data_IF_818491576230
#
_entry.id   IF_818491576230
#
_cell.length_a   1.000
_cell.length_b   1.000
_cell.length_c   1.000
_cell.angle_alpha   90.00
_cell.angle_beta   90.00
_cell.angle_gamma   90.00
#
_symmetry.space_group_name_H-M   'P 1'
#
loop_
_entity.id
_entity.type
_entity.pdbx_description
1 polymer ?
#
# COMPACT_ATOMS: atom_id res chain seq x y z
N UNK A 1 32.09 5.16 -29.89
CA UNK A 1 32.05 3.98 -28.43
C UNK A 1 32.36 5.38 -27.56
N UNK A 2 31.71 5.53 -26.41
CA UNK A 2 31.97 6.52 -25.72
C UNK A 2 32.95 5.91 -24.75
N UNK A 3 34.14 6.15 -24.67
CA UNK A 3 35.62 5.87 -24.11
C UNK A 3 35.52 5.04 -22.44
N UNK A 4 34.22 5.74 -22.38
CA UNK A 4 33.86 5.60 -20.79
C UNK A 4 33.11 4.31 -20.02
N UNK A 5 31.93 4.02 -21.34
CA UNK A 5 31.02 2.93 -20.93
C UNK A 5 32.12 1.28 -20.43
N UNK A 6 31.32 1.13 -19.29
CA UNK A 6 31.34 -0.34 -18.68
C UNK A 6 30.59 -1.08 -19.60
N UNK A 7 31.05 -2.25 -20.51
CA UNK A 7 30.51 -2.67 -20.84
C UNK A 7 29.78 -3.56 -20.18
N UNK A 8 30.34 -4.28 -19.25
CA UNK A 8 29.56 -5.74 -18.40
C UNK A 8 28.56 -4.51 -17.72
N UNK A 9 28.80 -3.62 -17.28
CA UNK A 9 27.64 -2.86 -16.15
C UNK A 9 26.45 -2.86 -17.30
N UNK A 10 26.73 -2.13 -18.36
CA UNK A 10 25.64 -1.92 -19.52
C UNK A 10 25.20 -3.62 -19.78
N UNK A 11 25.56 -4.42 -19.75
CA UNK A 11 25.06 -6.18 -20.01
C UNK A 11 24.31 -6.01 -18.76
N UNK A 12 24.69 -6.13 -17.67
CA UNK A 12 23.72 -6.39 -16.30
C UNK A 12 22.31 -5.69 -16.30
N UNK A 13 22.60 -4.22 -16.44
CA UNK A 13 21.45 -3.33 -16.19
C UNK A 13 20.48 -3.93 -17.75
N UNK A 14 20.71 -4.08 -18.67
CA UNK A 14 20.08 -4.54 -19.64
C UNK A 14 19.07 -6.33 -19.21
N UNK A 15 20.17 -6.95 -18.64
CA UNK A 15 19.01 -7.68 -18.05
C UNK A 15 18.19 -7.73 -17.18
N UNK A 16 18.02 -6.45 -15.93
CA UNK A 16 17.01 -6.63 -15.28
C UNK A 16 16.23 -5.41 -15.90
N UNK A 17 16.25 -4.61 -16.99
CA UNK A 17 15.16 -4.25 -17.94
C UNK A 17 14.69 -4.58 -18.30
N UNK A 18 15.22 -6.12 -19.06
CA UNK A 18 14.55 -6.96 -20.03
C UNK A 18 13.71 -7.94 -19.06
N UNK A 19 14.09 -8.33 -17.61
CA UNK A 19 13.66 -9.14 -16.81
C UNK A 19 12.16 -8.22 -15.82
N UNK A 20 12.37 -6.55 -16.10
CA UNK A 20 11.26 -5.88 -16.02
C UNK A 20 9.67 -5.61 -16.62
N UNK A 21 10.34 -6.10 -18.02
CA UNK A 21 9.24 -6.12 -19.47
C UNK A 21 8.57 -7.13 -19.30
N UNK A 22 9.36 -8.01 -19.25
CA UNK A 22 8.77 -9.28 -19.40
C UNK A 22 8.51 -10.70 -18.28
N UNK A 23 8.66 -9.84 -16.97
CA UNK A 23 8.48 -10.75 -16.02
C UNK A 23 9.27 -11.37 -15.60
N UNK A 24 9.09 -12.58 -16.37
CA UNK A 24 10.00 -13.97 -15.57
C UNK A 24 10.55 -14.46 -17.08
N UNK A 25 11.97 -14.64 -16.46
CA UNK A 25 12.54 -15.10 -18.15
C UNK A 25 13.75 -16.37 -17.78
N UNK A 26 13.94 -17.33 -18.39
CA UNK A 26 14.95 -18.59 -18.13
C UNK A 26 16.24 -17.81 -18.84
N UNK A 27 17.60 -18.76 -18.38
CA UNK A 27 18.80 -18.00 -18.55
C UNK A 27 18.48 -18.12 -20.71
N UNK A 28 17.69 -19.75 -20.94
CA UNK A 28 17.86 -19.29 -22.55
C UNK A 28 17.22 -17.83 -22.93
N UNK A 29 16.11 -17.67 -22.46
CA UNK A 29 15.39 -16.30 -23.04
C UNK A 29 16.36 -15.36 -22.69
N UNK A 30 16.95 -15.30 -21.64
CA UNK A 30 17.55 -13.51 -21.51
C UNK A 30 18.91 -13.59 -22.85
N UNK A 31 19.63 -14.93 -23.20
CA UNK A 31 20.41 -14.74 -23.85
C UNK A 31 20.07 -14.73 -25.28
N UNK A 32 18.83 -14.86 -25.45
CA UNK A 32 17.84 -14.76 -26.93
C UNK A 32 17.54 -13.73 -27.36
N UNK A 33 17.49 -13.02 -26.21
CA UNK A 33 16.45 -11.48 -26.28
C UNK A 33 17.52 -10.36 -26.42
N UNK A 34 19.04 -10.71 -25.29
CA UNK A 34 20.09 -9.19 -25.52
C UNK A 34 21.42 -10.12 -26.55
N UNK A 35 20.83 -11.07 -26.92
CA UNK A 35 21.88 -11.64 -27.78
C UNK A 35 23.07 -12.00 -27.17
N UNK A 36 23.84 -12.23 -25.80
CA UNK A 36 24.45 -12.62 -25.06
C UNK A 36 25.12 -14.12 -25.06
N UNK A 37 26.07 -14.51 -24.94
CA UNK A 37 26.58 -15.73 -24.39
C UNK A 37 26.59 -16.48 -23.39
N UNK A 38 26.19 -17.86 -23.24
CA UNK A 38 25.44 -18.36 -22.15
C UNK A 38 26.28 -17.92 -20.21
N UNK A 39 28.01 -17.67 -20.86
CA UNK A 39 28.87 -17.56 -19.85
C UNK A 39 28.62 -16.43 -19.23
N UNK A 40 28.38 -15.25 -20.18
CA UNK A 40 28.34 -13.84 -19.40
C UNK A 40 26.80 -13.62 -18.75
N UNK A 41 25.81 -14.21 -19.37
CA UNK A 41 24.33 -14.27 -18.61
C UNK A 41 24.26 -14.73 -17.50
N UNK A 42 24.96 -15.57 -17.63
CA UNK A 42 24.90 -16.98 -16.09
C UNK A 42 25.23 -16.10 -15.02
N UNK A 43 26.91 -15.82 -15.41
CA UNK A 43 27.30 -14.68 -13.87
C UNK A 43 27.50 -12.98 -13.56
N UNK A 44 26.28 -12.53 -14.84
CA UNK A 44 25.70 -11.41 -14.32
C UNK A 44 24.43 -11.84 -13.54
N UNK A 45 23.71 -12.76 -14.26
CA UNK A 45 22.54 -13.26 -13.07
C UNK A 45 22.96 -13.50 -11.87
N UNK A 46 23.56 -14.40 -11.71
CA UNK A 46 24.37 -15.15 -10.42
C UNK A 46 24.97 -14.19 -9.89
N UNK A 47 25.47 -12.82 -10.03
CA UNK A 47 26.17 -11.80 -9.32
C UNK A 47 24.61 -10.57 -8.78
N UNK A 48 23.70 -10.68 -9.74
CA UNK A 48 22.63 -10.32 -9.70
C UNK A 48 21.38 -10.83 -8.60
N UNK A 49 21.55 -11.81 -8.33
CA UNK A 49 21.02 -12.69 -7.76
C UNK A 49 21.56 -12.69 -6.21
N UNK A 50 23.57 -13.05 -5.85
CA UNK A 50 23.86 -12.63 -5.04
C UNK A 50 23.66 -11.74 -4.26
N UNK A 51 23.33 -9.99 -5.34
CA UNK A 51 23.06 -8.92 -4.50
C UNK A 51 21.62 -8.73 -4.00
N UNK A 52 20.86 -9.52 -4.26
CA UNK A 52 18.95 -9.12 -4.28
C UNK A 52 18.53 -9.09 -5.39
N UNK A 53 19.19 -8.79 -6.48
CA UNK A 53 18.31 -7.71 -7.19
C UNK A 53 17.34 -8.46 -8.29
N UNK A 54 17.65 -9.96 -7.91
CA UNK A 54 16.76 -10.92 -9.34
C UNK A 54 16.62 -11.86 -7.99
N UNK A 55 15.57 -12.77 -8.53
CA UNK A 55 15.07 -13.46 -7.40
C UNK A 55 15.38 -15.17 -8.53
N UNK A 56 15.78 -15.79 -7.72
CA UNK A 56 15.40 -17.50 -9.48
C UNK A 56 14.66 -18.40 -8.34
N UNK A 57 13.57 -18.53 -9.38
CA UNK A 57 12.59 -19.53 -8.77
C UNK A 57 12.85 -21.02 -10.10
N UNK A 58 12.88 -22.35 -9.29
CA UNK A 58 13.46 -22.76 -10.38
C UNK A 58 14.39 -22.84 -11.46
N UNK A 59 13.97 -22.96 -12.55
CA UNK A 59 14.84 -22.09 -14.09
C UNK A 59 14.60 -20.66 -14.10
N UNK A 60 14.19 -20.11 -13.74
CA UNK A 60 13.07 -18.48 -13.64
C UNK A 60 13.94 -18.00 -13.02
N UNK A 61 14.51 -16.72 -14.29
CA UNK A 61 14.84 -15.42 -13.25
C UNK A 61 13.60 -14.46 -12.99
N UNK A 62 13.72 -13.74 -12.29
CA UNK A 62 12.36 -12.16 -11.85
C UNK A 62 13.28 -11.52 -11.09
N UNK A 63 13.03 -9.91 -11.41
CA UNK A 63 13.40 -8.82 -10.90
C UNK A 63 12.61 -9.23 -9.23
N UNK A 64 13.75 -8.57 -8.06
CA UNK A 64 13.33 -9.04 -6.74
C UNK A 64 12.45 -7.34 -6.54
N UNK A 65 11.17 -7.48 -6.32
CA UNK A 65 10.31 -6.77 -6.16
C UNK A 65 10.67 -5.72 -4.94
N UNK A 66 11.44 -5.91 -4.06
CA UNK A 66 12.09 -5.31 -2.89
C UNK A 66 12.88 -4.50 -3.28
N UNK A 67 13.43 -4.57 -4.43
CA UNK A 67 14.67 -3.62 -4.93
C UNK A 67 14.21 -2.70 -5.72
N UNK A 68 13.16 -3.11 -6.48
CA UNK A 68 12.82 -2.15 -8.15
C UNK A 68 11.10 -1.88 -7.20
N UNK A 69 10.88 -1.68 -6.18
CA UNK A 69 9.70 -0.76 -5.56
C UNK A 69 10.56 0.29 -5.70
N UNK A 70 9.71 1.38 -6.15
CA UNK A 70 10.20 2.82 -6.48
C UNK A 70 10.39 3.13 -5.07
N UNK A 71 12.27 3.93 -4.91
CA UNK A 71 12.05 4.38 -3.69
C UNK A 71 11.31 5.66 -3.20
N UNK A 72 10.26 5.92 -4.00
CA UNK A 72 9.62 6.60 -3.74
C UNK A 72 8.05 6.57 -2.89
N UNK A 73 8.00 5.07 -2.47
CA UNK A 73 7.42 4.01 -1.93
C UNK A 73 7.96 4.20 -0.61
N UNK A 74 9.00 4.55 0.13
CA UNK A 74 9.44 4.33 1.30
C UNK A 74 9.98 5.60 1.90
N UNK A 75 9.87 6.53 1.22
CA UNK A 75 10.35 8.19 1.86
C UNK A 75 9.01 8.30 2.83
N UNK A 76 7.86 7.43 2.98
CA UNK A 76 7.36 7.49 4.13
C UNK A 76 7.72 7.36 5.27
N UNK A 77 8.73 6.32 5.27
CA UNK A 77 9.64 5.85 6.84
C UNK A 77 10.22 6.84 7.37
N UNK A 78 10.25 8.03 6.56
CA UNK A 78 11.13 8.94 7.50
C UNK A 78 9.82 10.08 7.81
N UNK A 79 8.61 9.72 7.52
CA UNK A 79 7.86 10.79 8.85
C UNK A 79 7.59 10.27 10.02
N UNK A 80 8.17 11.18 10.80
CA UNK A 80 7.17 10.99 12.05
C UNK A 80 5.21 11.25 12.13
N UNK A 81 4.81 9.95 12.05
CA UNK A 81 3.50 9.88 11.57
C UNK A 81 2.73 10.50 13.05
N UNK A 82 3.61 10.38 14.46
CA UNK A 82 2.86 10.86 15.59
C UNK A 82 2.76 12.31 15.80
N UNK A 83 3.72 12.97 14.54
CA UNK A 83 3.47 14.24 15.20
C UNK A 83 2.74 15.40 14.03
N UNK A 84 1.96 14.43 13.29
CA UNK A 84 1.38 15.33 12.25
C UNK A 84 -0.12 15.57 12.91
N UNK A 85 -0.60 17.18 12.86
CA UNK A 85 -1.71 17.70 13.65
C UNK A 85 -2.64 17.23 13.19
N UNK A 86 -3.09 17.57 11.74
CA UNK A 86 -4.61 17.20 11.75
C UNK A 86 -5.17 15.74 11.53
N UNK A 87 -4.70 15.12 11.96
CA UNK A 87 -5.59 13.32 12.72
C UNK A 87 -5.36 13.86 14.35
N UNK A 88 -5.22 14.32 15.25
CA UNK A 88 -5.37 14.93 16.65
C UNK A 88 -6.03 15.97 16.22
N UNK A 89 -6.28 16.94 15.66
CA UNK A 89 -7.89 18.07 14.98
C UNK A 89 -8.84 17.19 15.13
N UNK A 90 -8.65 16.32 14.20
CA UNK A 90 -10.27 15.33 13.65
C UNK A 90 -10.25 14.47 15.26
N UNK A 91 -9.47 13.65 16.08
CA UNK A 91 -9.95 12.67 16.62
C UNK A 91 -10.78 13.80 17.77
N UNK A 92 -10.03 15.06 18.40
CA UNK A 92 -10.94 15.73 19.41
C UNK A 92 -12.08 16.49 18.85
N UNK A 93 -11.97 16.69 17.66
CA UNK A 93 -13.27 17.33 17.25
C UNK A 93 -14.35 16.81 17.02
N UNK A 94 -14.23 15.16 17.00
CA UNK A 94 -15.18 13.65 16.52
C UNK A 94 -15.41 13.28 17.78
N UNK A 95 -14.41 13.34 19.03
CA UNK A 95 -14.50 12.12 19.86
C UNK A 95 -14.47 11.22 19.35
N UNK A 96 -13.55 10.54 18.23
CA UNK A 96 -13.98 9.25 17.60
C UNK A 96 -12.31 8.65 17.56
N UNK A 97 -12.04 7.51 17.74
CA UNK A 97 -10.67 7.07 17.45
C UNK A 97 -10.27 7.18 15.88
N UNK A 98 -8.92 8.24 15.49
CA UNK A 98 -8.32 8.34 14.16
C UNK A 98 -7.13 7.53 14.70
N UNK A 99 -7.29 6.91 13.30
CA UNK A 99 -6.40 6.12 12.70
C UNK A 99 -5.46 6.64 11.85
N UNK A 100 -4.19 6.34 11.15
CA UNK A 100 -3.62 6.51 10.03
C UNK A 100 -3.05 5.40 10.06
N UNK A 101 -3.41 4.96 8.74
CA UNK A 101 -2.59 3.72 8.03
C UNK A 101 -1.88 3.55 6.77
N UNK A 102 -0.53 3.48 6.10
CA UNK A 102 -0.18 3.59 4.95
C UNK A 102 0.15 2.04 4.54
N UNK A 103 0.42 2.35 3.49
CA UNK A 103 0.45 0.73 2.47
C UNK A 103 1.99 0.42 2.39
N UNK A 104 1.97 -0.64 3.13
CA UNK A 104 3.51 -1.36 3.22
C UNK A 104 3.12 -2.92 2.93
N UNK A 105 4.20 -2.96 1.92
CA UNK A 105 4.07 -4.47 0.62
C UNK A 105 2.27 -4.76 0.45
N UNK A 106 1.81 -5.22 0.90
CA UNK A 106 0.41 -5.80 0.27
C UNK A 106 -0.34 -5.64 2.01
N UNK A 107 -0.09 -5.00 2.96
CA UNK A 107 -1.14 -5.14 4.07
C UNK A 107 -1.13 -3.45 4.21
N UNK A 108 -1.92 -3.33 5.21
CA UNK A 108 -2.02 -1.88 5.56
C UNK A 108 -1.37 -2.07 7.17
N UNK A 109 -0.40 -1.27 7.28
CA UNK A 109 0.38 -0.75 8.68
C UNK A 109 0.03 0.18 8.96
N UNK A 110 -0.72 0.29 10.70
CA UNK A 110 -1.06 1.20 11.09
C UNK A 110 0.20 1.85 11.90
N UNK A 111 0.40 3.41 11.66
CA UNK A 111 1.34 4.45 11.98
C UNK A 111 0.73 5.08 12.99
N UNK A 112 -0.12 5.62 13.32
CA UNK A 112 -0.57 6.50 14.33
C UNK A 112 -2.18 5.74 14.54
N UNK A 113 -2.45 6.42 16.06
CA UNK A 113 -4.07 6.15 16.73
C UNK A 113 -3.62 6.85 17.86
N UNK A 114 -5.07 7.97 17.24
CA UNK A 114 -5.76 8.75 18.46
C UNK A 114 -7.02 8.74 18.97
N UNK A 115 -6.68 7.99 19.97
CA UNK A 115 -8.04 7.86 21.00
C UNK A 115 -8.54 9.11 21.60
N UNK A 116 -9.70 9.87 21.64
CA UNK A 116 -10.69 10.47 22.65
C UNK A 116 -11.76 9.65 23.53
N UNK A 117 -12.00 9.91 24.23
CA UNK A 117 -11.32 10.85 25.33
C UNK A 117 -9.48 10.18 25.24
N UNK A 118 -8.44 11.61 25.77
CA UNK A 118 -7.09 10.86 25.77
C UNK A 118 -6.74 9.77 26.90
N UNK A 119 -7.43 8.71 26.73
CA UNK A 119 -6.40 7.76 27.85
C UNK A 119 -5.46 7.33 27.22
N UNK A 120 -4.25 7.55 27.77
CA UNK A 120 -3.12 7.25 27.43
C UNK A 120 -2.40 6.36 25.80
N UNK A 121 -1.19 6.61 25.30
CA UNK A 121 -1.27 6.48 23.98
C UNK A 121 -1.62 5.08 23.97
N UNK A 122 -1.89 4.33 22.52
CA UNK A 122 -2.78 2.93 22.70
C UNK A 122 -1.20 2.50 21.84
N UNK A 123 0.29 2.69 21.65
CA UNK A 123 1.31 2.20 21.43
C UNK A 123 1.00 1.03 20.73
N UNK A 124 0.11 0.11 21.41
CA UNK A 124 0.21 -1.56 21.26
C UNK A 124 -0.27 -1.71 19.62
N UNK A 125 -1.13 -0.74 19.14
CA UNK A 125 -1.38 -0.66 18.05
C UNK A 125 -0.79 -0.36 16.62
N UNK A 126 0.29 0.49 17.11
CA UNK A 126 1.29 1.11 16.44
C UNK A 126 1.83 0.20 15.53
N UNK A 127 2.07 0.09 14.14
CA UNK A 127 2.65 -1.02 13.21
C UNK A 127 2.39 -2.76 13.71
N UNK A 128 0.90 -2.66 14.13
CA UNK A 128 -0.40 -3.55 13.85
C UNK A 128 -0.29 -3.45 11.90
N UNK A 129 -0.45 -4.45 11.50
CA UNK A 129 -1.42 -5.19 9.95
C UNK A 129 -3.07 -5.35 10.28
N UNK A 130 -3.11 -4.50 9.44
CA UNK A 130 -4.70 -4.58 9.04
C UNK A 130 -5.00 -5.07 7.75
N UNK A 131 -5.85 -5.89 7.62
CA UNK A 131 -6.47 -6.82 6.48
C UNK A 131 -6.76 -5.88 5.00
N UNK A 132 -6.41 -5.76 4.25
CA UNK A 132 -6.65 -5.58 2.80
C UNK A 132 -8.45 -4.96 1.82
N UNK A 133 -8.59 -6.55 2.31
CA UNK A 133 -10.06 -6.84 1.75
C UNK A 133 -11.45 -6.75 2.98
N UNK A 134 -10.93 -6.60 4.04
CA UNK A 134 -12.16 -5.92 4.79
C UNK A 134 -12.28 -5.04 5.58
N UNK A 135 -10.78 -4.46 6.25
CA UNK A 135 -10.50 -3.21 6.53
C UNK A 135 -10.92 -1.74 5.91
N UNK A 136 -11.72 -0.60 6.48
CA UNK A 136 -12.26 0.43 5.64
C UNK A 136 -10.67 0.92 5.12
N UNK A 137 -10.01 1.08 5.68
CA UNK A 137 -8.49 1.29 5.41
C UNK A 137 -7.87 0.51 4.27
N UNK A 138 -8.12 -0.56 4.10
CA UNK A 138 -7.61 -1.37 3.40
C UNK A 138 -8.51 -1.29 2.04
N UNK A 139 -10.02 -1.22 1.82
CA UNK A 139 -10.36 -1.69 0.67
C UNK A 139 -10.44 0.20 0.36
N UNK A 140 -10.02 1.29 1.00
CA UNK A 140 -10.09 2.24 0.13
C UNK A 140 -8.78 2.94 -0.36
N UNK A 141 -7.88 2.16 0.07
CA UNK A 141 -6.32 2.14 -0.48
C UNK A 141 -6.23 1.58 -1.48
N UNK A 142 -7.03 -0.38 -1.66
CA UNK A 142 -7.31 -0.98 -2.77
C UNK A 142 -7.91 -0.17 -4.14
N UNK A 143 -8.88 0.37 -3.65
CA UNK A 143 -9.93 1.03 -4.64
C UNK A 143 -8.87 2.28 -5.51
N UNK A 144 -8.31 2.88 -5.11
CA UNK A 144 -7.55 3.85 -5.55
C UNK A 144 -6.49 3.77 -5.83
N UNK A 145 -5.80 2.98 -5.97
CA UNK A 145 -4.37 1.83 -6.34
C UNK A 145 -5.04 2.12 -8.44
N UNK A 146 -3.64 2.45 -8.65
CA UNK A 146 -3.29 1.92 -10.56
C UNK A 146 -3.76 0.93 -10.92
N UNK A 147 -4.63 0.40 -11.63
CA UNK A 147 -5.48 -0.91 -11.82
C UNK A 147 -4.28 -2.31 -12.18
N UNK A 148 -3.25 -2.00 -12.50
CA UNK A 148 -2.24 -3.60 -12.58
C UNK A 148 -1.96 -3.87 -11.45
N UNK A 149 -1.66 -2.13 -10.49
CA UNK A 149 -0.95 -2.81 -8.93
C UNK A 149 -2.40 -3.08 -8.48
N UNK A 150 -3.43 -3.09 -8.34
CA UNK A 150 -4.41 -3.05 -7.75
C UNK A 150 -4.83 -4.74 -7.72
N UNK A 151 -4.79 -5.21 -9.35
CA UNK A 151 -4.91 -6.96 -9.45
C UNK A 151 -3.48 -7.38 -9.18
N UNK A 152 -2.47 -6.82 -9.24
CA UNK A 152 -0.97 -7.92 -8.54
C UNK A 152 -1.71 -7.99 -6.99
N UNK A 153 -1.91 -7.07 -6.11
CA UNK A 153 -2.60 -6.85 -5.01
C UNK A 153 -3.51 -7.96 -4.49
N UNK A 154 -4.28 -7.82 -5.27
CA UNK A 154 -5.63 -8.62 -4.98
C UNK A 154 -4.73 -10.30 -5.23
N UNK A 155 -4.25 -10.60 -6.57
CA UNK A 155 -3.89 -11.72 -6.94
C UNK A 155 -2.70 -12.34 -5.31
N UNK A 156 -2.19 -11.58 -4.77
CA UNK A 156 -0.89 -11.81 -3.99
C UNK A 156 -1.76 -11.92 -2.44
N UNK A 157 -2.76 -10.98 -1.77
CA UNK A 157 -3.58 -11.35 -0.91
C UNK A 157 -4.49 -12.62 -0.91
N UNK A 158 -4.76 -13.76 0.42
CA UNK A 158 -5.73 -14.23 0.37
C UNK A 158 -6.50 -13.61 1.33
N UNK A 159 -8.14 -13.85 0.13
CA UNK A 159 -9.18 -13.53 0.73
C UNK A 159 -9.85 -14.49 2.41
N UNK A 160 -10.42 -13.79 3.32
CA UNK A 160 -11.13 -14.92 4.42
C UNK A 160 -11.93 -14.42 5.05
N UNK A 161 -12.97 -14.67 5.71
CA UNK A 161 -13.81 -14.19 6.60
C UNK A 161 -13.50 -14.18 7.73
N UNK A 162 -13.33 -12.77 8.25
CA UNK A 162 -13.27 -12.34 9.66
C UNK A 162 -14.51 -12.42 10.79
N UNK A 163 -15.40 -12.39 9.57
CA UNK A 163 -17.48 -12.25 10.24
C UNK A 163 -18.18 -12.60 9.15
N UNK A 164 -19.65 -12.74 9.68
CA UNK A 164 -20.34 -13.06 8.79
C UNK A 164 -20.78 -11.61 7.47
N UNK A 165 -20.35 -10.56 8.10
CA UNK A 165 -20.13 -9.47 6.84
C UNK A 165 -19.00 -9.47 5.86
N UNK A 166 -18.25 -9.88 6.09
CA UNK A 166 -16.83 -10.01 5.62
C UNK A 166 -16.54 -10.08 3.94
N UNK A 167 -16.34 -8.97 2.79
CA UNK A 167 -16.19 -9.34 1.75
C UNK A 167 -14.89 -10.79 1.36
N UNK A 168 -15.26 -11.65 1.28
CA UNK A 168 -14.06 -12.82 1.03
C UNK A 168 -14.51 -13.58 -0.34
N UNK A 169 -14.60 -12.82 -1.46
CA UNK A 169 -15.10 -13.10 -2.56
C UNK A 169 -15.04 -12.04 -3.62
N UNK A 170 -14.16 -12.41 -4.55
CA UNK A 170 -13.56 -11.42 -5.24
C UNK A 170 -15.03 -10.99 -6.56
N UNK A 171 -15.12 -11.36 -6.52
CA UNK A 171 -16.64 -11.59 -7.32
C UNK A 171 -17.82 -10.08 -7.27
N UNK A 172 -17.28 -9.94 -5.42
CA UNK A 172 -18.04 -9.60 -5.01
C UNK A 172 -17.38 -8.18 -4.29
N UNK A 173 -16.24 -8.64 -4.11
CA UNK A 173 -15.00 -7.31 -3.59
C UNK A 173 -14.89 -6.21 -4.78
N UNK A 174 -14.77 -6.87 -5.93
CA UNK A 174 -14.46 -6.04 -6.99
C UNK A 174 -15.31 -4.87 -7.80
N UNK A 175 -16.15 -5.47 -7.87
CA UNK A 175 -17.65 -4.34 -7.45
C UNK A 175 -17.45 -3.29 -6.45
N UNK A 176 -17.54 -3.52 -5.36
CA UNK A 176 -17.34 -2.52 -4.31
C UNK A 176 -16.40 -1.77 -4.05
N UNK A 177 -15.38 -2.44 -4.66
CA UNK A 177 -13.88 -1.70 -4.77
C UNK A 177 -14.21 -0.51 -6.19
N UNK A 178 -15.04 -0.74 -6.95
CA UNK A 178 -15.45 0.76 -7.94
C UNK A 178 -16.38 1.69 -7.54
N UNK A 179 -17.47 1.29 -6.61
CA UNK A 179 -18.23 1.95 -5.66
C UNK A 179 -17.14 2.74 -5.27
N UNK A 180 -16.35 2.13 -4.15
CA UNK A 180 -15.36 2.68 -2.99
C UNK A 180 -14.49 3.88 -4.06
N UNK A 181 -13.87 3.67 -4.93
CA UNK A 181 -13.68 4.47 -5.85
C UNK A 181 -14.32 5.57 -6.18
N UNK A 182 -15.11 5.40 -6.82
CA UNK A 182 -16.40 6.24 -7.26
C UNK A 182 -17.33 7.65 -6.27
N UNK A 183 -17.26 6.89 -4.92
CA UNK A 183 -17.70 7.44 -3.63
C UNK A 183 -16.24 8.49 -3.25
N UNK A 184 -15.20 7.67 -3.03
CA UNK A 184 -13.98 8.50 -2.45
C UNK A 184 -13.91 7.41 -1.16
N UNK A 185 -14.60 6.81 -0.91
CA UNK A 185 -14.48 6.53 0.80
C UNK A 185 -14.62 5.12 0.76
N UNK A 186 -14.45 4.10 2.34
CA UNK A 186 -14.93 2.93 2.60
C UNK A 186 -15.40 2.91 3.89
N UNK A 187 -16.37 1.60 3.87
CA UNK A 187 -16.55 1.82 5.03
C UNK A 187 -16.50 0.14 5.84
N UNK A 188 -16.07 -0.26 7.00
CA UNK A 188 -15.88 -1.21 7.20
C UNK A 188 -17.22 -1.19 8.54
N UNK A 189 -18.22 -2.11 8.26
CA UNK A 189 -19.49 -2.73 9.14
C UNK A 189 -19.37 -3.65 9.59
N UNK A 190 -18.66 -3.81 10.71
CA UNK A 190 -18.38 -5.09 10.95
C UNK A 190 -17.75 -5.76 10.21
N UNK A 191 -16.99 -5.88 8.96
CA UNK A 191 -16.57 -6.30 8.46
C UNK A 191 -14.63 -7.29 9.02
N UNK A 192 -14.99 -6.71 10.04
CA UNK A 192 -13.27 -7.17 10.47
C UNK A 192 -13.50 -7.23 11.98
N UNK A 193 -14.68 -6.65 12.63
CA UNK A 193 -15.09 -7.26 14.28
C UNK A 193 -16.46 -6.82 13.96
N UNK A 194 -17.03 -7.59 14.40
CA UNK A 194 -18.61 -7.28 14.89
C UNK A 194 -19.07 -6.21 16.55
N UNK A 195 -20.06 -5.14 16.03
CA UNK A 195 -19.83 -4.34 16.80
C UNK A 195 -19.50 -3.14 16.32
N UNK A 196 -18.50 -3.03 15.36
CA UNK A 196 -17.50 -1.99 15.02
C UNK A 196 -17.89 -1.53 13.74
N UNK A 197 -17.51 -0.14 13.80
CA UNK A 197 -17.64 0.68 12.01
C UNK A 197 -16.68 1.34 12.07
N UNK A 198 -15.90 1.14 10.62
CA UNK A 198 -14.79 2.40 10.56
C UNK A 198 -15.13 3.04 9.38
N UNK A 199 -14.71 4.33 8.88
CA UNK A 199 -14.58 4.72 7.73
C UNK A 199 -13.86 5.34 7.83
N UNK A 200 -13.12 5.09 6.35
CA UNK A 200 -11.66 5.64 5.69
C UNK A 200 -12.04 6.60 4.30
N UNK A 201 -10.78 7.41 4.60
CA UNK A 201 -10.82 7.77 3.04
C UNK A 201 -9.06 8.02 2.80
N UNK A 202 -8.77 7.65 1.20
CA UNK A 202 -7.47 8.30 0.86
C UNK A 202 -6.40 8.73 1.43
N UNK A 203 -4.97 8.82 1.09
CA UNK A 203 -4.01 9.83 1.41
C UNK A 203 -3.47 9.59 0.31
N UNK A 204 -2.94 10.94 -0.44
CA UNK A 204 -2.41 10.90 -1.80
C UNK A 204 -1.14 11.74 -1.16
N UNK A 205 -0.07 11.63 -1.99
CA UNK A 205 1.08 12.35 -1.93
C UNK A 205 1.48 12.18 -3.36
N UNK A 206 1.89 13.21 -4.58
CA UNK A 206 2.12 13.17 -5.28
C UNK A 206 1.17 12.47 -6.53
N UNK A 207 -0.38 12.85 -5.93
CA UNK A 207 -1.28 12.46 -6.98
C UNK A 207 -1.17 10.43 -6.50
N UNK A 208 -0.25 10.16 -6.07
CA UNK A 208 -0.18 8.51 -5.74
C UNK A 208 -0.89 8.07 -4.20
N UNK A 209 -2.13 7.27 -4.06
CA UNK A 209 -2.50 6.69 -3.10
C UNK A 209 -1.25 5.98 -2.19
N UNK A 210 -1.18 6.42 -1.15
CA UNK A 210 0.40 6.00 -0.17
C UNK A 210 -0.59 5.62 1.15
N UNK A 211 -1.81 5.47 1.72
CA UNK A 211 -2.15 5.63 2.69
C UNK A 211 -3.54 5.65 3.30
N UNK A 212 -4.34 5.80 4.03
CA UNK A 212 -5.28 5.88 4.38
C UNK A 212 -5.42 6.64 5.74
N UNK A 213 -6.56 7.66 6.06
CA UNK A 213 -7.23 8.45 7.67
C UNK A 213 -8.41 7.82 7.63
N UNK A 214 -8.78 6.80 9.03
CA UNK A 214 -9.98 6.31 9.34
C UNK A 214 -10.31 7.14 10.71
N UNK A 215 -11.81 7.31 11.06
CA UNK A 215 -12.51 7.02 12.09
C UNK A 215 -13.13 5.88 12.44
N UNK A 216 -12.81 5.40 13.65
CA UNK A 216 -13.22 3.53 14.28
C UNK A 216 -13.69 4.25 15.71
N UNK A 217 -15.13 3.15 14.89
CA UNK A 217 -15.79 3.14 16.67
C UNK A 217 -17.01 1.83 16.72
N UNK A 218 -17.65 2.56 17.91
CA UNK A 218 -18.60 1.28 17.63
C UNK A 218 -19.91 1.62 16.60
N UNK A 219 -20.94 0.30 16.57
CA UNK A 219 -21.95 1.02 15.28
C UNK A 219 -22.93 1.98 15.95
N UNK A 220 -23.16 1.75 17.23
CA UNK A 220 -23.80 3.48 18.09
C UNK A 220 -23.26 4.51 18.07
N UNK A 221 -21.75 4.42 17.85
CA UNK A 221 -20.98 5.79 17.51
C UNK A 221 -21.31 6.64 16.17
N UNK A 222 -20.65 5.40 15.46
CA UNK A 222 -20.58 5.83 13.58
C UNK A 222 -21.89 5.34 12.94
N UNK A 223 -23.18 5.63 13.01
CA UNK A 223 -24.38 5.50 12.72
C UNK A 223 -24.47 5.82 11.25
N UNK A 224 -25.22 4.73 10.58
CA UNK A 224 -25.47 5.51 8.74
C UNK A 224 -25.71 7.01 8.54
N UNK A 225 -26.83 7.21 9.44
CA UNK A 225 -27.13 8.07 8.80
C UNK A 225 -25.78 9.96 9.18
N UNK A 226 -25.20 9.30 9.99
CA UNK A 226 -23.57 10.63 10.11
C UNK A 226 -22.51 10.17 9.02
N UNK A 227 -22.76 8.63 8.20
CA UNK A 227 -21.68 8.43 7.58
C UNK A 227 -21.28 9.72 6.66
N UNK A 228 -21.80 10.40 6.09
CA UNK A 228 -21.50 11.18 5.10
C UNK A 228 -21.16 12.88 5.41
N UNK A 229 -21.14 13.02 6.71
CA UNK A 229 -21.03 14.42 7.79
C UNK A 229 -19.59 13.89 8.35
N UNK A 230 -18.86 12.46 8.28
CA UNK A 230 -18.19 12.23 9.04
C UNK A 230 -16.51 12.04 7.81
N UNK A 231 -17.37 11.38 6.35
CA UNK A 231 -16.40 11.52 5.08
C UNK A 231 -16.38 12.81 4.92
N UNK A 232 -17.25 14.00 4.76
CA UNK A 232 -16.63 15.38 4.43
C UNK A 232 -15.75 15.83 5.75
N UNK A 233 -15.52 15.34 7.06
CA UNK A 233 -14.34 15.92 7.93
C UNK A 233 -13.47 15.20 7.29
N UNK A 234 -13.43 13.99 6.90
CA UNK A 234 -12.03 12.93 6.92
C UNK A 234 -11.59 13.72 5.33
N UNK A 235 -11.94 13.60 4.32
CA UNK A 235 -11.28 14.36 3.76
C UNK A 235 -10.81 15.52 3.54
N UNK A 236 -11.23 16.49 4.59
CA UNK A 236 -10.45 17.80 4.78
C UNK A 236 -9.40 17.64 6.08
N UNK A 237 -9.87 16.76 6.86
CA UNK A 237 -8.10 15.84 7.56
C UNK A 237 -7.37 15.58 6.44
N UNK A 238 -7.83 14.81 5.02
CA UNK A 238 -6.65 13.55 4.49
C UNK A 238 -5.83 15.07 3.80
N UNK A 239 -6.71 16.46 3.20
CA UNK A 239 -5.83 17.48 2.57
C UNK A 239 -5.32 17.72 3.56
N UNK A 240 -5.37 18.11 5.04
CA UNK A 240 -4.41 18.45 5.81
C UNK A 240 -2.80 18.21 5.92
N UNK A 241 -3.60 16.83 6.34
CA UNK A 241 -2.35 15.92 6.47
C UNK A 241 -1.41 16.01 5.26
N UNK A 242 -1.86 15.71 3.53
CA UNK A 242 -1.05 16.07 2.71
C UNK A 242 -0.13 17.16 2.72
N UNK A 243 -0.76 17.89 2.95
CA UNK A 243 -0.17 19.37 2.93
C UNK A 243 0.97 19.52 4.25
N UNK A 244 0.81 18.78 5.16
CA UNK A 244 1.71 18.80 6.13
C UNK A 244 2.64 17.83 5.91
N UNK A 245 2.52 16.61 5.43
CA UNK A 245 3.33 15.81 4.38
C UNK A 245 4.41 16.34 3.71
N UNK A 246 3.68 16.71 2.07
CA UNK A 246 4.59 17.74 1.76
C UNK A 246 5.46 18.70 1.89
N UNK A 247 5.17 19.24 3.60
CA UNK A 247 6.11 20.52 3.94
C UNK A 247 6.78 19.79 4.48
N UNK A 248 7.15 18.43 5.02
CA UNK A 248 8.48 17.84 5.79
C UNK A 248 9.00 17.46 4.88
N UNK A 249 8.69 17.04 3.41
CA UNK A 249 9.33 16.31 2.60
C UNK A 249 10.36 17.21 1.53
N UNK A 250 10.33 18.89 1.71
CA UNK A 250 10.71 20.05 1.54
C UNK A 250 12.02 20.56 2.26
#
# INVERSE_FOLDING_TARGET
MDSYEVSTLKKGLLILDVLRQKHALTLTEIMEELSLNKTSVFRMLYTLEKMNYVNKYNKYYQLNPHIFRDEHLYWHQDIEWTSLVAPYQLARQEEITTYIGILEDCEMVIKNVIREPFEQPFFQAIDTRTPMHSSALGKVVLAHLPIETQHDMLNSIRLHPLTSKTFYDYGLLIPHLQVIKAQGYAVDNEETNLGKCCIAVPIYVNKEVIGAIALHGSTEQIKKAAIRSFVKKLVEASKKLTAEIDYLLT
#
